data_IF_886058444703
#
_entry.id   IF_886058444703
#
_cell.length_a   1.000
_cell.length_b   1.000
_cell.length_c   1.000
_cell.angle_alpha   90.00
_cell.angle_beta   90.00
_cell.angle_gamma   90.00
#
_symmetry.space_group_name_H-M   'P 1'
#
loop_
_entity.id
_entity.type
_entity.pdbx_description
1 polymer ?
#
# COMPACT_ATOMS: atom_id res chain seq x y z
N UNK A 1 -20.12 -5.88 5.82
CA UNK A 1 -18.80 -5.21 5.31
C UNK A 1 -18.70 -5.48 3.66
N UNK A 2 -18.00 -4.65 2.83
CA UNK A 2 -18.33 -4.59 1.90
C UNK A 2 -16.87 -5.36 0.94
N UNK A 3 -16.77 -6.31 0.82
CA UNK A 3 -15.27 -6.64 0.69
C UNK A 3 -14.56 -5.93 -0.78
N UNK A 4 -13.31 -5.35 -0.47
CA UNK A 4 -12.79 -4.22 -1.87
C UNK A 4 -12.47 -5.04 -2.28
N UNK A 5 -12.20 -5.24 -3.75
CA UNK A 5 -11.26 -6.55 -4.81
C UNK A 5 -10.20 -5.65 -5.01
N UNK A 6 -9.42 -5.63 -4.86
CA UNK A 6 -8.17 -4.74 -5.43
C UNK A 6 -7.27 -5.94 -6.52
N UNK A 7 -6.92 -5.39 -7.15
CA UNK A 7 -6.04 -5.81 -8.74
C UNK A 7 -4.78 -5.45 -8.37
N UNK A 8 -3.58 -6.37 -8.29
CA UNK A 8 -2.03 -6.00 -8.68
C UNK A 8 -2.04 -5.92 -9.69
N UNK A 9 -1.09 -4.68 -9.98
CA UNK A 9 -1.09 -4.40 -11.65
C UNK A 9 0.50 -3.72 -11.99
N UNK A 10 1.49 -5.26 -11.40
CA UNK A 10 2.50 -5.31 -11.94
C UNK A 10 3.40 -5.09 -10.92
N UNK A 11 4.87 -5.67 -10.78
CA UNK A 11 5.96 -5.55 -10.07
C UNK A 11 6.84 -4.16 -10.71
N UNK A 12 6.91 -3.31 -10.55
CA UNK A 12 7.86 -2.02 -10.61
C UNK A 12 9.04 -2.52 -10.20
N UNK A 13 10.78 -2.36 -11.18
CA UNK A 13 11.74 -2.64 -11.36
C UNK A 13 12.74 -2.61 -9.40
N UNK A 14 11.96 -2.52 -8.57
CA UNK A 14 12.05 -2.48 -7.13
C UNK A 14 11.92 -3.25 -6.35
N UNK A 15 12.60 -4.68 -6.17
CA UNK A 15 12.34 -5.81 -5.43
C UNK A 15 11.25 -5.69 -4.26
N UNK A 16 11.09 -4.53 -4.00
CA UNK A 16 10.64 -4.47 -2.80
C UNK A 16 9.31 -3.33 -2.92
N UNK A 17 8.76 -3.19 -4.05
CA UNK A 17 7.33 -2.36 -4.12
C UNK A 17 6.02 -3.39 -4.43
N UNK A 18 5.14 -2.95 -4.08
CA UNK A 18 3.44 -3.30 -4.14
C UNK A 18 2.73 -2.26 -4.20
N UNK A 19 2.19 -2.31 -5.72
CA UNK A 19 1.50 -1.62 -6.39
C UNK A 19 -0.30 -2.23 -6.47
N UNK A 20 -1.06 -1.19 -5.72
CA UNK A 20 -2.71 -1.45 -5.57
C UNK A 20 -3.03 -0.23 -6.38
N UNK A 21 -4.30 -0.64 -6.84
CA UNK A 21 -4.78 0.54 -7.38
C UNK A 21 -6.54 -0.31 -7.31
N UNK A 22 -7.56 0.21 -6.71
CA UNK A 22 -8.90 0.27 -6.67
C UNK A 22 -9.38 -0.41 -7.68
N UNK A 23 -10.42 -1.84 -7.44
CA UNK A 23 -11.42 -2.00 -8.75
C UNK A 23 -11.99 -1.04 -8.95
N UNK A 24 -12.36 -0.01 -8.50
CA UNK A 24 -13.67 0.89 -8.53
C UNK A 24 -12.96 2.32 -9.24
N UNK A 25 -14.07 2.95 -9.98
CA UNK A 25 -13.72 3.77 -10.40
C UNK A 25 -13.53 5.27 -9.54
N UNK A 26 -13.09 5.14 -8.30
CA UNK A 26 -12.76 5.88 -7.49
C UNK A 26 -11.09 6.82 -7.30
N UNK A 27 -10.16 5.85 -8.35
CA UNK A 27 -9.29 6.63 -8.66
C UNK A 27 -8.10 5.95 -7.41
N UNK A 28 -8.13 5.52 -6.45
CA UNK A 28 -7.39 5.06 -5.00
C UNK A 28 -6.66 4.33 -5.43
N UNK A 29 -5.16 4.55 -4.89
CA UNK A 29 -3.99 3.43 -5.33
C UNK A 29 -3.21 3.65 -4.07
N UNK A 30 -2.43 2.41 -3.71
CA UNK A 30 -2.15 2.19 -2.64
C UNK A 30 -0.16 1.44 -2.96
N UNK A 31 0.66 2.29 -2.45
CA UNK A 31 1.80 1.96 -2.68
C UNK A 31 2.42 1.21 -1.49
N UNK A 32 3.26 0.21 -1.61
CA UNK A 32 3.90 -0.47 -0.25
C UNK A 32 5.39 -0.50 -0.82
N UNK A 33 6.07 -0.12 0.31
CA UNK A 33 7.62 -0.18 -0.09
C UNK A 33 8.06 -0.97 1.10
N UNK A 34 9.12 -1.74 0.75
CA UNK A 34 9.83 -2.46 2.09
C UNK A 34 10.98 -1.49 1.70
N UNK A 35 11.33 -1.17 2.85
CA UNK A 35 12.53 0.11 2.84
C UNK A 35 13.59 -0.99 3.85
N UNK A 36 13.60 -2.26 4.15
CA UNK A 36 14.46 -3.04 5.16
C UNK A 36 13.93 -2.69 6.32
N UNK A 37 15.43 -3.94 7.39
CA UNK A 37 15.23 -3.59 8.47
C UNK A 37 13.63 -3.83 9.14
N UNK A 38 12.51 -4.20 8.73
CA UNK A 38 11.44 -4.69 8.97
C UNK A 38 10.54 -3.60 9.14
N UNK A 39 10.93 -2.35 8.24
CA UNK A 39 10.16 -1.25 8.04
C UNK A 39 9.45 -1.42 7.03
N UNK A 40 8.80 -0.47 6.35
CA UNK A 40 7.73 -0.35 5.31
C UNK A 40 7.14 0.83 5.24
N UNK A 41 7.02 1.38 3.99
CA UNK A 41 6.15 2.60 3.98
C UNK A 41 4.99 2.68 3.30
N UNK A 42 3.94 2.64 4.13
CA UNK A 42 2.42 2.86 3.32
C UNK A 42 2.13 3.91 2.53
N UNK A 43 1.99 4.00 1.19
CA UNK A 43 1.26 5.25 0.76
C UNK A 43 0.40 5.25 -0.24
N UNK A 44 -0.46 6.08 0.32
CA UNK A 44 -2.01 6.46 -0.73
C UNK A 44 -1.85 7.42 -1.53
N UNK A 45 -2.98 7.41 -2.62
CA UNK A 45 -3.08 9.07 -3.54
C UNK A 45 -4.18 8.54 -4.44
N UNK A 46 -4.80 9.20 -4.30
CA UNK A 46 -6.10 9.55 -5.29
C UNK A 46 -5.71 10.05 -7.04
N UNK A 47 -5.99 9.47 -8.06
CA UNK A 47 -5.76 9.50 -9.38
C UNK A 47 -5.98 10.98 -9.84
N UNK A 48 -5.25 11.68 -10.04
CA UNK A 48 -5.38 13.23 -9.80
C UNK A 48 -4.40 14.26 -9.57
N UNK A 49 -3.65 13.39 -8.02
CA UNK A 49 -3.00 14.54 -7.21
C UNK A 49 -1.92 13.77 -7.72
N UNK A 50 -0.72 14.94 -7.76
CA UNK A 50 1.04 14.41 -8.47
C UNK A 50 1.76 13.57 -7.07
N UNK A 51 1.17 14.24 -5.96
CA UNK A 51 1.96 13.99 -4.94
C UNK A 51 1.43 12.62 -4.07
N UNK A 52 2.78 11.33 -3.50
CA UNK A 52 2.00 10.34 -2.29
C UNK A 52 2.07 10.95 -1.11
N UNK A 53 0.89 10.62 -0.23
CA UNK A 53 1.26 10.35 1.03
C UNK A 53 0.90 9.08 1.65
N UNK A 54 2.05 9.46 2.75
CA UNK A 54 2.41 8.10 3.11
C UNK A 54 2.66 7.90 4.79
N UNK A 55 2.99 6.67 5.56
CA UNK A 55 3.51 6.46 6.88
C UNK A 55 4.18 5.41 6.86
N UNK A 56 5.65 5.84 7.38
CA UNK A 56 6.52 4.58 7.74
C UNK A 56 5.95 4.30 9.24
N UNK A 57 6.30 2.70 8.69
CA UNK A 57 5.67 1.87 9.83
C UNK A 57 6.47 0.81 9.94
N UNK A 58 6.91 0.50 11.46
CA UNK A 58 8.13 -0.58 12.43
C UNK A 58 7.78 -1.61 12.13
N UNK A 59 8.36 -2.47 12.33
CA UNK A 59 8.26 -3.74 12.64
C UNK A 59 6.72 -4.05 13.81
N UNK A 60 7.04 -3.54 14.87
CA UNK A 60 5.74 -3.72 15.69
C UNK A 60 4.47 -3.08 15.35
N UNK A 61 4.57 -2.10 14.32
CA UNK A 61 3.41 -1.54 13.75
C UNK A 61 2.90 -2.25 12.98
N UNK A 62 3.57 -3.20 12.32
CA UNK A 62 3.09 -4.03 11.16
C UNK A 62 2.69 -4.66 11.65
N UNK A 63 3.40 -5.87 12.42
CA UNK A 63 2.40 -6.69 13.19
C UNK A 63 1.09 -6.78 13.48
N UNK A 64 1.10 -5.69 14.43
CA UNK A 64 -0.52 -4.69 14.72
C UNK A 64 -1.40 -4.76 13.60
N UNK A 65 -0.98 -3.68 12.70
CA UNK A 65 -1.61 -3.92 11.29
C UNK A 65 -2.42 -5.21 11.16
N UNK A 66 -1.36 -6.30 10.67
CA UNK A 66 -1.83 -7.62 10.30
C UNK A 66 -2.78 -8.21 11.17
N UNK A 67 -2.87 -8.27 12.74
CA UNK A 67 -3.35 -8.75 13.59
C UNK A 67 -4.99 -8.23 13.48
N UNK A 68 -4.77 -6.68 13.15
CA UNK A 68 -6.11 -5.88 12.80
C UNK A 68 -7.10 -6.10 11.55
N UNK A 69 -5.83 -6.38 10.45
CA UNK A 69 -6.89 -6.66 9.38
C UNK A 69 -7.25 -8.35 9.14
N UNK A 70 -6.90 -9.04 10.46
CA UNK A 70 -7.50 -10.58 10.62
C UNK A 70 -8.33 -10.61 10.83
#
# INVERSE_FOLDING_TARGET
MRKVKVKKIGKKEKENELFFKCNCDCGQQLLVIDIGNGHCEINTRIDGRRKWTGVVLDKKKIKRLRDFLN
#
